data_IF_161479021656
#
_entry.id   IF_161479021656
#
_cell.length_a   1.000
_cell.length_b   1.000
_cell.length_c   1.000
_cell.angle_alpha   90.00
_cell.angle_beta   90.00
_cell.angle_gamma   90.00
#
_symmetry.space_group_name_H-M   'P 1'
#
loop_
_entity.id
_entity.type
_entity.pdbx_description
1 polymer ?
#
# COMPACT_ATOMS: atom_id res chain seq x y z
N UNK A 1 -9.52 1.98 -28.17
CA UNK A 1 -9.59 2.80 -26.55
C UNK A 1 -9.20 1.52 -25.08
N UNK A 2 -9.07 0.64 -25.08
CA UNK A 2 -8.78 -0.38 -23.98
C UNK A 2 -7.22 0.02 -23.39
N UNK A 3 -6.35 0.31 -25.13
CA UNK A 3 -5.08 0.26 -24.65
C UNK A 3 -4.50 1.45 -24.09
N UNK A 4 -5.24 2.43 -24.11
CA UNK A 4 -4.93 3.83 -23.68
C UNK A 4 -5.50 3.74 -22.02
N UNK A 5 -6.34 3.31 -21.64
CA UNK A 5 -6.77 3.16 -20.49
C UNK A 5 -6.36 2.33 -19.00
N UNK A 6 -4.97 1.44 -20.18
CA UNK A 6 -4.15 -0.04 -19.56
C UNK A 6 -2.82 1.15 -19.06
N UNK A 7 -2.55 2.02 -19.71
CA UNK A 7 -1.34 2.76 -19.43
C UNK A 7 -1.76 4.14 -18.45
N UNK A 8 -2.90 5.01 -19.05
CA UNK A 8 -3.48 5.50 -17.07
C UNK A 8 -3.33 5.20 -15.99
N UNK A 9 -3.81 3.50 -15.70
CA UNK A 9 -4.19 2.91 -14.97
C UNK A 9 -2.77 3.21 -14.48
N UNK A 10 -1.75 2.49 -15.04
CA UNK A 10 -0.53 2.15 -14.97
C UNK A 10 0.43 2.91 -14.05
N UNK A 11 -0.01 4.55 -14.80
CA UNK A 11 0.33 5.61 -14.41
C UNK A 11 0.11 6.64 -13.15
N UNK A 12 -1.45 6.18 -13.11
CA UNK A 12 -2.01 5.99 -11.54
C UNK A 12 -1.38 5.39 -10.43
N UNK A 13 -1.46 4.28 -10.76
CA UNK A 13 -0.81 2.92 -9.81
C UNK A 13 0.69 3.37 -9.69
N UNK A 14 1.49 4.11 -10.42
CA UNK A 14 3.33 4.90 -9.79
C UNK A 14 2.69 6.35 -9.46
N UNK A 15 1.98 6.92 -9.48
CA UNK A 15 1.73 8.28 -8.70
C UNK A 15 0.96 7.88 -7.70
N UNK A 16 0.19 6.67 -7.11
CA UNK A 16 0.07 6.70 -5.86
C UNK A 16 0.53 5.79 -5.17
N UNK A 17 1.69 5.07 -5.73
CA UNK A 17 3.51 4.49 -4.80
C UNK A 17 4.22 5.83 -4.42
N UNK A 18 4.01 7.03 -5.40
CA UNK A 18 5.09 8.20 -5.05
C UNK A 18 4.28 9.04 -4.08
N UNK A 19 3.19 8.80 -3.96
CA UNK A 19 2.42 10.26 -2.74
C UNK A 19 2.54 8.92 -1.88
N UNK A 20 2.31 7.78 -1.55
CA UNK A 20 2.37 7.03 -0.20
C UNK A 20 3.76 6.38 0.46
N UNK A 21 5.24 6.84 -0.13
CA UNK A 21 5.94 6.83 0.12
C UNK A 21 6.24 8.88 1.01
N UNK A 22 5.47 10.09 0.36
CA UNK A 22 5.71 10.86 0.83
C UNK A 22 4.84 11.09 2.33
N UNK A 23 3.61 10.39 2.29
CA UNK A 23 2.40 10.71 2.74
C UNK A 23 2.38 9.97 4.29
N UNK A 24 3.39 8.68 4.15
CA UNK A 24 3.91 7.78 4.74
C UNK A 24 2.17 6.61 4.80
N UNK A 25 2.56 5.80 3.60
CA UNK A 25 1.50 4.88 3.30
C UNK A 25 1.38 4.02 4.41
N UNK A 26 0.51 3.21 4.90
CA UNK A 26 0.51 2.33 6.06
C UNK A 26 0.47 0.98 5.54
N UNK A 27 1.59 0.07 5.72
CA UNK A 27 1.97 -0.99 4.97
C UNK A 27 1.10 -2.18 5.00
N UNK A 28 0.55 -3.29 4.88
CA UNK A 28 0.40 -4.31 5.33
C UNK A 28 0.60 -4.74 6.56
N UNK A 29 2.27 -4.72 6.76
CA UNK A 29 2.85 -5.54 7.56
C UNK A 29 3.12 -4.22 9.04
N UNK A 30 2.58 -2.82 9.38
CA UNK A 30 2.08 -1.96 10.14
C UNK A 30 0.77 -2.14 10.18
N UNK A 31 -0.13 -2.95 9.80
CA UNK A 31 -1.78 -3.17 9.92
C UNK A 31 -1.35 -4.34 10.77
N UNK A 32 -0.39 -5.67 10.10
CA UNK A 32 -0.22 -6.43 10.53
C UNK A 32 0.74 -6.69 11.91
N UNK A 33 1.12 -5.34 12.60
CA UNK A 33 2.04 -5.39 14.03
C UNK A 33 1.00 -4.81 14.48
N UNK A 34 0.39 -4.05 14.30
CA UNK A 34 -0.92 -3.38 15.63
C UNK A 34 -1.36 -4.96 15.75
N UNK A 35 -1.88 -5.14 14.78
CA UNK A 35 -2.89 -6.54 15.14
C UNK A 35 -2.56 -7.48 16.10
N UNK A 36 -1.02 -7.97 15.80
CA UNK A 36 -0.39 -8.78 16.44
C UNK A 36 0.32 -8.64 17.54
N UNK A 37 0.52 -6.98 17.89
CA UNK A 37 1.44 -6.68 19.28
C UNK A 37 0.25 -6.99 20.67
N UNK A 38 -0.79 -7.37 20.41
CA UNK A 38 -1.96 -7.89 21.36
C UNK A 38 -1.94 -9.02 22.13
N UNK A 39 -1.28 -9.55 21.26
CA UNK A 39 -0.96 -11.14 20.99
C UNK A 39 0.05 -11.81 22.21
N UNK A 40 0.00 -12.09 23.44
CA UNK A 40 0.96 -12.77 23.81
C UNK A 40 2.60 -13.03 23.20
N UNK A 41 3.58 -12.89 23.41
CA UNK A 41 4.72 -12.90 22.84
C UNK A 41 4.69 -14.78 22.86
N UNK A 42 4.74 -15.37 21.55
CA UNK A 42 4.64 -17.10 21.53
C UNK A 42 3.05 -17.41 21.60
N UNK A 43 2.39 -17.34 21.01
CA UNK A 43 1.35 -17.88 19.91
C UNK A 43 1.52 -18.51 18.88
#
# INVERSE_FOLDING_TARGET
>A
VQRGQELRAEELRLAADRLGRITGAVDVEDLLDVIFSQFCIGK
#
